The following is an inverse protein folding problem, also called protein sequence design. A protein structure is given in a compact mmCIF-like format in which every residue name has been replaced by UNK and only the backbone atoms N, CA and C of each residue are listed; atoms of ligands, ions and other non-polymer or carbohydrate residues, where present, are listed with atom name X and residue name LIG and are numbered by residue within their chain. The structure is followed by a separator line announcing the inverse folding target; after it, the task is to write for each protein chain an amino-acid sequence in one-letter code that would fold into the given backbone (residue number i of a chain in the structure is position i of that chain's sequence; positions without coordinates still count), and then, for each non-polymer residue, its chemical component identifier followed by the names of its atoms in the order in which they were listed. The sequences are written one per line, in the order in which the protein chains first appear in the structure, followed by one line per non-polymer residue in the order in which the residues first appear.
data_IF_548549870491
#
_entry.id   IF_548549870491
#
_cell.length_a   1.000
_cell.length_b   1.000
_cell.length_c   1.000
_cell.angle_alpha   90.00
_cell.angle_beta   90.00
_cell.angle_gamma   90.00
#
_symmetry.space_group_name_H-M   'P 1'
#
loop_
_entity.id
_entity.type
_entity.pdbx_description
1 polymer ?
#
# COMPACT_ATOMS: atom_id res chain seq x y z
N UNK A 1 -28.27 -6.81 -1.27
CA UNK A 1 -27.70 -6.21 0.61
C UNK A 1 -26.65 -5.66 0.69
N UNK A 2 -26.54 -4.15 1.41
CA UNK A 2 -25.35 -4.17 1.19
C UNK A 2 -24.27 -4.45 2.33
N UNK A 3 -23.51 -4.76 2.01
CA UNK A 3 -22.84 -5.79 2.83
C UNK A 3 -21.43 -5.32 3.74
N UNK A 4 -21.93 -5.14 4.99
CA UNK A 4 -21.82 -4.20 6.15
C UNK A 4 -20.08 -5.35 6.24
N UNK A 5 -19.07 -4.48 6.17
CA UNK A 5 -17.74 -4.72 5.93
C UNK A 5 -16.94 -3.60 7.10
N UNK A 6 -15.54 -4.07 7.70
CA UNK A 6 -14.60 -3.18 8.07
C UNK A 6 -14.73 -2.01 7.40
N UNK A 7 -14.26 -0.85 7.73
CA UNK A 7 -14.07 0.52 7.86
C UNK A 7 -13.08 1.28 8.05
N UNK A 8 -13.26 2.41 7.71
CA UNK A 8 -12.00 3.50 8.43
C UNK A 8 -13.37 4.97 9.00
N UNK A 9 -13.02 4.43 10.22
CA UNK A 9 -14.07 5.78 10.89
C UNK A 9 -13.78 7.04 10.39
N UNK A 10 -12.37 7.34 9.64
CA UNK A 10 -12.25 9.06 9.36
C UNK A 10 -12.12 8.98 7.70
N UNK A 11 -11.93 8.02 7.00
CA UNK A 11 -12.21 8.21 5.36
C UNK A 11 -13.59 7.21 4.82
N UNK A 12 -13.92 6.07 5.56
CA UNK A 12 -15.07 5.66 5.42
C UNK A 12 -14.60 4.80 4.04
N UNK A 13 -13.41 4.12 3.83
CA UNK A 13 -12.68 3.39 2.88
C UNK A 13 -12.81 1.87 3.86
N UNK A 14 -12.91 1.14 2.76
CA UNK A 14 -12.69 0.00 2.88
C UNK A 14 -11.61 -0.52 3.50
N UNK A 15 -11.29 -1.31 4.96
CA UNK A 15 -10.27 -1.60 5.27
C UNK A 15 -10.59 -3.28 5.14
N UNK A 16 -9.13 -4.28 5.03
CA UNK A 16 -8.72 -4.86 4.85
C UNK A 16 -8.06 -5.61 5.76
N UNK A 17 -8.15 -6.57 6.32
CA UNK A 17 -7.84 -6.91 7.74
C UNK A 17 -6.75 -8.26 7.11
N UNK A 18 -5.41 -8.46 7.33
CA UNK A 18 -4.54 -10.26 7.51
C UNK A 18 -3.66 -10.02 9.06
N UNK A 19 -4.36 -11.67 9.17
CA UNK A 19 -3.86 -11.71 10.45
C UNK A 19 -2.44 -12.04 10.18
N UNK A 20 -1.43 -12.02 10.90
CA UNK A 20 -0.09 -12.60 10.66
C UNK A 20 0.57 -12.99 12.37
N UNK A 21 1.22 -14.25 12.47
CA UNK A 21 1.68 -14.77 13.26
C UNK A 21 2.77 -15.91 12.66
N UNK A 22 3.31 -16.56 13.81
CA UNK A 22 3.91 -17.99 13.64
C UNK A 22 3.18 -19.24 13.38
N UNK A 23 3.92 -19.99 13.18
CA UNK A 23 3.64 -21.13 13.65
C UNK A 23 2.37 -21.60 14.87
N UNK A 24 0.85 -22.10 14.73
CA UNK A 24 0.49 -21.50 16.15
C UNK A 24 0.37 -20.49 17.26
N UNK A 25 0.78 -19.60 16.50
CA UNK A 25 0.73 -18.15 17.36
C UNK A 25 0.67 -17.04 16.45
N UNK A 26 -0.71 -16.35 17.01
CA UNK A 26 -0.96 -14.96 16.47
C UNK A 26 -0.21 -13.85 16.81
N UNK A 27 0.47 -13.69 16.03
CA UNK A 27 1.28 -12.36 16.74
C UNK A 27 0.28 -10.62 16.36
N UNK A 28 0.07 -10.68 15.58
CA UNK A 28 -1.20 -9.52 14.94
C UNK A 28 -2.05 -9.84 13.88
N UNK A 29 -3.00 -8.23 13.97
CA UNK A 29 -3.32 -7.90 12.59
C UNK A 29 -3.43 -7.01 12.04
N UNK A 30 -3.12 -6.73 10.79
CA UNK A 30 -2.46 -5.66 10.10
C UNK A 30 -3.89 -4.97 9.58
N UNK A 31 -4.08 -4.16 9.41
CA UNK A 31 -5.03 -3.28 8.48
C UNK A 31 -4.63 -2.39 7.37
N UNK A 32 -5.29 -2.45 5.88
CA UNK A 32 -4.86 -1.18 4.63
C UNK A 32 -6.33 -0.94 4.43
N UNK A 33 -6.10 0.48 4.71
CA UNK A 33 -7.49 1.11 3.72
C UNK A 33 -7.24 1.13 2.01
N UNK A 34 -8.55 0.19 1.49
CA UNK A 34 -8.68 0.06 -0.04
C UNK A 34 -8.00 1.50 -0.66
N UNK A 35 -8.20 2.48 0.10
CA UNK A 35 -7.37 3.53 -0.24
C UNK A 35 -5.87 3.85 -0.09
N UNK A 36 -5.06 4.69 -0.83
CA UNK A 36 -3.91 5.41 -0.16
C UNK A 36 -4.26 6.11 0.74
N UNK A 37 -4.28 5.95 2.10
CA UNK A 37 -4.65 6.78 3.49
C UNK A 37 -2.85 7.47 3.58
N UNK A 38 -2.20 8.49 3.27
CA UNK A 38 -0.99 9.10 3.68
C UNK A 38 -1.03 8.54 5.09
N UNK A 39 0.78 7.88 5.55
CA UNK A 39 0.80 8.19 7.13
C UNK A 39 0.70 9.60 7.76
N UNK A 40 -0.01 10.61 6.97
CA UNK A 40 0.15 11.84 7.98
C UNK A 40 -1.45 12.71 7.40
N UNK A 41 -2.74 12.12 6.98
CA UNK A 41 -3.33 11.81 6.84
C UNK A 41 -4.33 11.54 7.95
N UNK A 42 -4.30 10.11 8.37
CA UNK A 42 -4.94 9.97 9.42
C UNK A 42 -3.99 8.57 10.27
N UNK A 43 -4.78 8.41 11.44
CA UNK A 43 -4.36 6.98 11.91
C UNK A 43 -5.62 6.04 11.02
N UNK A 44 -5.42 4.92 10.85
CA UNK A 44 -6.30 4.00 10.47
C UNK A 44 -7.13 3.83 12.03
N UNK A 45 -8.80 3.85 11.91
CA UNK A 45 -9.49 3.34 13.41
C UNK A 45 -10.59 3.00 12.69
N UNK A 46 -10.65 2.07 13.49
CA UNK A 46 -11.41 0.62 12.62
C UNK A 46 -13.03 0.74 13.18
N UNK A 47 -13.91 0.46 11.97
CA UNK A 47 -15.36 0.86 12.30
C UNK A 47 -15.95 -0.24 11.28
N UNK A 48 -17.22 -0.13 11.79
CA UNK A 48 -17.94 -1.49 10.84
C UNK A 48 -18.79 -0.30 10.32
N UNK A 49 -19.59 -0.45 9.03
CA UNK A 49 -20.04 -0.02 7.99
C UNK A 49 -20.28 -0.55 6.37
N UNK A 50 -20.94 0.56 6.10
CA UNK A 50 -20.51 0.06 4.26
C UNK A 50 -19.91 1.24 3.94
N UNK A 51 -18.56 0.53 2.92
CA UNK A 51 -17.74 1.27 2.30
C UNK A 51 -18.06 2.35 1.40
N UNK A 52 -17.72 3.78 1.18
CA UNK A 52 -17.89 4.49 0.16
C UNK A 52 -16.98 3.96 -1.17
N UNK A 53 -17.77 3.32 -2.17
CA UNK A 53 -17.21 3.42 -3.04
C UNK A 53 -16.01 4.34 -3.94
N UNK A 54 -14.84 4.70 -3.59
CA UNK A 54 -14.15 5.09 -3.88
C UNK A 54 -13.57 5.10 -6.28
N UNK A 55 -12.96 5.79 -6.92
CA UNK A 55 -12.46 5.31 -7.82
C UNK A 55 -11.12 5.41 -7.72
N UNK A 56 -10.34 4.28 -7.99
CA UNK A 56 -8.79 4.19 -8.29
C UNK A 56 -8.04 4.82 -8.17
N UNK A 57 -7.28 5.40 -7.19
CA UNK A 57 -5.71 5.93 -7.49
C UNK A 57 -4.93 5.48 -7.91
N UNK A 58 -3.41 5.97 -8.23
CA UNK A 58 -2.44 5.75 -8.36
C UNK A 58 -1.77 5.29 -6.57
N UNK A 59 -1.32 4.24 -6.39
CA UNK A 59 -0.80 3.40 -5.42
C UNK A 59 0.50 4.63 -5.25
N UNK A 60 1.40 4.86 -5.88
CA UNK A 60 2.20 5.66 -5.49
C UNK A 60 2.83 7.19 -5.69
N UNK A 61 1.22 7.98 -6.11
CA UNK A 61 1.23 9.50 -5.92
C UNK A 61 -0.48 9.67 -6.07
N UNK A 62 -0.94 9.15 -5.65
CA UNK A 62 -2.40 9.41 -5.53
C UNK A 62 -2.82 10.22 -6.79
N UNK A 63 -2.30 10.09 -8.07
CA UNK A 63 -3.19 10.28 -9.36
C UNK A 63 -4.66 9.78 -9.77
N UNK A 64 -5.39 10.26 -10.35
CA UNK A 64 -6.84 9.77 -9.96
C UNK A 64 -7.10 9.18 -11.19
N UNK A 65 -6.08 8.58 -12.31
CA UNK A 65 -6.24 7.77 -13.25
C UNK A 65 -4.84 7.01 -13.47
N UNK A 66 -5.26 5.19 -12.64
CA UNK A 66 -4.28 4.38 -12.83
C UNK A 66 -4.43 3.82 -14.25
N UNK A 67 -3.55 3.55 -15.09
CA UNK A 67 -3.62 2.41 -16.19
C UNK A 67 -2.92 1.95 -16.10
N UNK A 68 -2.30 1.08 -15.18
CA UNK A 68 -1.23 -0.46 -14.72
C UNK A 68 -1.45 -0.28 -13.39
N UNK A 69 -2.12 -2.00 -13.50
CA UNK A 69 -1.86 -3.26 -12.48
C UNK A 69 -0.68 -3.97 -12.22
N UNK A 70 -0.48 -4.04 -11.20
CA UNK A 70 0.81 -4.63 -11.04
C UNK A 70 -0.09 -5.70 -9.99
N UNK A 71 -0.13 -6.96 -9.97
CA UNK A 71 -0.20 -8.58 -9.27
C UNK A 71 0.96 -8.80 -8.65
N UNK A 72 1.04 -8.58 -7.30
CA UNK A 72 2.14 -9.62 -6.65
C UNK A 72 2.14 -10.69 -7.53
N UNK A 73 3.35 -11.19 -8.12
CA UNK A 73 3.76 -12.25 -8.93
C UNK A 73 4.34 -13.22 -8.12
N UNK A 74 2.97 -14.41 -7.55
CA UNK A 74 3.81 -15.54 -7.20
C UNK A 74 4.03 -16.14 -8.30
N UNK A 75 5.08 -16.69 -8.67
CA UNK A 75 5.84 -17.74 -9.66
C UNK A 75 4.75 -18.97 -9.35
N UNK A 76 3.66 -19.21 -10.18
CA UNK A 76 2.67 -20.87 -9.77
C UNK A 76 3.09 -22.12 -10.16
N UNK A 77 5.03 -22.15 -10.36
CA UNK A 77 5.51 -23.48 -10.13
C UNK A 77 6.35 -23.31 -9.26
N UNK A 78 6.39 -22.67 -8.24
CA UNK A 78 7.24 -23.08 -6.71
C UNK A 78 6.24 -22.73 -5.84
N UNK A 79 5.79 -23.60 -5.30
CA UNK A 79 5.19 -23.69 -3.80
C UNK A 79 4.15 -22.79 -3.06
N UNK A 80 3.83 -23.72 -1.94
CA UNK A 80 2.19 -22.69 -1.48
C UNK A 80 2.79 -22.66 -0.57
N UNK A 81 3.79 -21.70 -0.27
CA UNK A 81 4.45 -20.66 0.33
C UNK A 81 5.45 -20.10 -0.04
N UNK A 82 5.67 -18.87 0.01
CA UNK A 82 6.94 -17.28 -0.59
C UNK A 82 7.44 -17.04 0.61
N UNK A 83 8.69 -16.89 0.88
CA UNK A 83 9.26 -16.09 1.74
C UNK A 83 9.77 -14.83 1.21
N UNK A 84 9.67 -13.49 1.62
CA UNK A 84 9.68 -12.22 1.80
C UNK A 84 11.21 -12.26 2.59
N UNK A 85 12.10 -11.68 2.03
CA UNK A 85 13.09 -10.63 2.77
C UNK A 85 13.15 -9.40 3.01
N UNK A 86 12.45 -8.65 4.36
CA UNK A 86 11.82 -7.51 3.99
C UNK A 86 13.06 -6.80 5.32
N UNK A 87 13.36 -5.73 4.87
CA UNK A 87 14.69 -4.73 5.49
C UNK A 87 13.39 -3.81 6.44
N UNK A 88 12.85 -4.34 7.58
CA UNK A 88 12.11 -3.93 8.10
C UNK A 88 12.90 -2.56 9.21
N UNK A 89 13.90 -2.49 9.43
CA UNK A 89 15.01 -1.98 10.23
C UNK A 89 14.22 -0.89 10.36
N UNK A 90 13.77 -0.03 11.87
CA UNK A 90 13.29 1.06 12.19
C UNK A 90 11.44 1.47 11.78
N UNK A 91 11.32 0.46 11.02
CA UNK A 91 9.36 0.23 11.33
C UNK A 91 9.44 0.19 12.92
N UNK A 92 7.82 0.23 12.92
CA UNK A 92 7.54 -0.29 13.78
C UNK A 92 6.56 -1.51 13.64
N UNK A 93 6.42 -2.69 14.40
CA UNK A 93 5.31 -3.90 14.02
C UNK A 93 4.31 -3.64 13.17
N UNK A 94 3.19 -2.42 13.42
CA UNK A 94 2.05 -1.97 12.69
C UNK A 94 2.58 -1.51 11.05
N UNK A 95 3.93 -0.67 11.07
CA UNK A 95 4.38 -0.17 9.70
C UNK A 95 5.29 -1.54 9.05
N UNK A 96 5.42 -2.80 9.92
CA UNK A 96 5.77 -3.80 9.16
C UNK A 96 4.57 -4.53 8.76
N UNK A 97 3.41 -4.97 9.83
CA UNK A 97 2.27 -5.29 8.67
C UNK A 97 2.03 -4.77 7.83
N UNK A 98 1.65 -3.28 8.12
CA UNK A 98 1.63 -2.82 6.95
C UNK A 98 2.44 -3.44 5.39
N UNK A 99 4.09 -3.01 5.62
CA UNK A 99 4.65 -3.44 4.71
C UNK A 99 3.95 -4.67 3.91
N UNK A 100 4.38 -5.73 4.82
CA UNK A 100 3.83 -6.91 4.31
C UNK A 100 2.66 -7.46 3.48
N UNK A 101 1.28 -6.42 3.94
CA UNK A 101 0.38 -5.92 3.13
C UNK A 101 0.47 -5.42 1.73
N UNK A 102 1.84 -4.59 1.61
CA UNK A 102 1.85 -3.96 0.23
C UNK A 102 2.50 -5.08 -0.46
N UNK A 103 2.86 -6.46 -0.27
CA UNK A 103 2.83 -7.32 -0.94
C UNK A 103 1.93 -8.12 -1.42
N UNK A 104 1.04 -8.29 -1.03
CA UNK A 104 -0.16 -9.50 -0.84
C UNK A 104 -1.53 -8.98 -2.21
N UNK A 105 -1.52 -7.61 -2.14
CA UNK A 105 -2.81 -6.20 -2.98
C UNK A 105 -2.34 -6.04 -4.07
N UNK A 106 -2.70 -6.03 -5.58
CA UNK A 106 -2.65 -5.33 -6.80
C UNK A 106 -2.68 -3.77 -6.51
N UNK A 107 -1.41 -3.20 -7.16
CA UNK A 107 -1.23 -2.04 -7.04
C UNK A 107 -1.47 -1.32 -8.54
N UNK A 108 -2.13 -0.61 -8.28
CA UNK A 108 -2.71 0.44 -9.06
C UNK A 108 -1.29 2.03 -9.41
N UNK A 109 -1.16 2.10 -10.72
CA UNK A 109 -0.17 2.82 -11.12
C UNK A 109 -0.60 3.54 -12.54
N UNK A 110 -0.78 5.17 -12.37
CA UNK A 110 -0.45 6.20 -13.53
C UNK A 110 1.07 5.66 -14.23
N UNK A 111 0.45 6.24 -15.67
CA UNK A 111 1.77 5.97 -16.44
C UNK A 111 3.15 6.19 -16.02
N UNK A 112 3.33 7.58 -15.68
CA UNK A 112 4.69 7.81 -14.90
C UNK A 112 5.29 6.95 -14.17
N UNK A 113 4.30 6.73 -13.06
CA UNK A 113 4.78 5.86 -11.70
C UNK A 113 5.21 4.59 -12.18
N UNK A 114 4.39 4.12 -13.78
CA UNK A 114 4.72 2.91 -14.08
C UNK A 114 6.07 2.07 -14.65
N UNK A 115 6.22 3.88 -15.50
CA UNK A 115 7.58 4.42 -15.57
C UNK A 115 9.00 4.13 -14.70
N UNK A 116 8.69 4.98 -13.73
CA UNK A 116 9.70 5.04 -12.62
C UNK A 116 9.47 3.32 -11.55
N UNK A 117 8.33 2.53 -11.51
CA UNK A 117 8.65 1.35 -11.05
C UNK A 117 8.93 0.05 -12.31
N UNK A 118 9.32 0.34 -13.52
CA UNK A 118 10.36 -0.46 -14.59
C UNK A 118 11.71 -0.07 -13.82
N UNK A 119 12.11 1.29 -14.18
CA UNK A 119 13.37 1.77 -13.90
C UNK A 119 13.93 1.41 -12.16
N UNK A 120 12.61 0.71 -11.37
CA UNK A 120 13.26 0.79 -9.96
C UNK A 120 13.89 2.04 -9.31
N UNK A 121 13.49 3.08 -10.06
CA UNK A 121 13.63 4.12 -9.46
C UNK A 121 12.95 4.96 -8.41
N UNK A 122 13.40 4.30 -7.14
CA UNK A 122 12.65 4.37 -5.65
C UNK A 122 12.50 5.90 -5.39
N UNK A 123 13.42 6.63 -5.54
CA UNK A 123 13.65 7.87 -5.03
C UNK A 123 12.78 8.71 -6.18
N UNK A 124 12.32 8.55 -7.45
CA UNK A 124 11.55 9.22 -8.36
C UNK A 124 9.95 8.91 -7.82
N UNK A 125 9.86 7.74 -7.39
CA UNK A 125 8.41 7.55 -6.86
C UNK A 125 8.32 8.31 -5.70
N UNK A 126 9.01 8.58 -4.31
CA UNK A 126 9.00 9.13 -3.40
C UNK A 126 8.77 10.69 -3.52
N UNK A 127 9.71 11.06 -4.15
CA UNK A 127 9.70 12.21 -4.48
C UNK A 127 8.39 13.03 -5.82
N UNK A 128 7.60 12.03 -6.25
CA UNK A 128 6.38 11.93 -6.95
C UNK A 128 5.51 12.45 -6.17
N UNK A 129 5.49 10.91 -5.16
CA UNK A 129 4.21 10.88 -4.49
C UNK A 129 4.40 12.52 -3.44
N UNK A 130 5.48 12.77 -3.06
CA UNK A 130 5.46 14.45 -2.33
C UNK A 130 5.40 15.55 -2.85
N UNK A 131 4.90 15.60 -4.14
CA UNK A 131 4.87 16.58 -5.07
C UNK A 131 3.41 16.47 -5.42
N UNK A 132 2.63 15.58 -4.88
CA UNK A 132 1.38 15.67 -5.63
C UNK A 132 0.59 15.34 -4.65
N UNK A 133 1.32 14.92 -3.35
CA UNK A 133 0.58 14.68 -1.79
C UNK A 133 1.84 16.01 -0.66
N UNK A 134 1.73 16.65 -1.01
CA UNK A 134 2.58 17.41 -0.08
C UNK A 134 2.26 17.40 1.43
N UNK A 135 3.45 16.76 2.41
CA UNK A 135 3.26 16.79 3.58
C UNK A 135 2.77 18.11 4.37
N UNK A 136 1.31 17.93 4.93
CA UNK A 136 0.82 19.61 6.00
C UNK A 136 1.59 19.63 6.60
N UNK A 137 2.16 20.87 6.80
CA UNK A 137 3.14 21.87 8.12
C UNK A 137 2.61 21.58 9.33
N UNK A 138 0.89 21.53 9.36
CA UNK A 138 0.72 21.05 10.61
C UNK A 138 0.37 19.52 10.89
N UNK A 139 0.63 18.73 10.08
CA UNK A 139 0.77 17.20 9.95
C UNK A 139 1.55 16.86 11.62
N UNK A 140 1.14 15.36 12.01
CA UNK A 140 1.09 14.51 13.18
C UNK A 140 3.03 14.00 12.65
N UNK A 141 3.14 13.84 11.52
CA UNK A 141 4.44 13.30 11.05
C UNK A 141 5.25 14.98 9.87
N UNK A 142 6.75 14.51 10.12
CA UNK A 142 7.05 15.72 9.34
C UNK A 142 7.63 14.84 8.23
N UNK A 143 8.10 15.79 7.03
CA UNK A 143 8.48 15.25 5.70
C UNK A 143 9.71 14.46 6.01
N UNK A 144 10.33 14.49 6.38
CA UNK A 144 11.13 13.15 6.77
C UNK A 144 10.80 11.74 7.16
N UNK A 145 10.10 11.92 8.33
CA UNK A 145 9.37 10.42 9.04
C UNK A 145 8.38 10.03 7.65
N UNK A 146 7.25 10.84 6.99
CA UNK A 146 6.99 10.89 5.98
C UNK A 146 7.76 9.50 4.90
N UNK A 147 8.83 10.58 4.56
CA UNK A 147 9.75 10.15 3.19
C UNK A 147 10.34 8.59 3.65
N UNK A 148 10.39 8.34 5.52
CA UNK A 148 10.94 7.21 5.57
C UNK A 148 10.43 5.75 5.15
N UNK A 149 9.02 6.43 5.49
CA UNK A 149 7.75 5.31 5.36
C UNK A 149 7.31 5.38 4.35
N UNK A 150 7.16 5.93 3.04
CA UNK A 150 7.29 6.04 1.87
C UNK A 150 8.36 4.81 1.26
N UNK A 151 9.86 5.79 1.43
CA UNK A 151 11.20 4.81 1.17
C UNK A 151 10.52 3.20 1.39
N UNK A 152 10.41 2.88 2.64
CA UNK A 152 9.84 1.95 3.34
C UNK A 152 9.20 0.65 2.44
N UNK A 153 7.67 1.02 2.01
CA UNK A 153 6.81 1.00 1.54
C UNK A 153 7.12 0.38 -0.06
N UNK A 154 7.54 1.35 -1.02
CA UNK A 154 8.08 1.59 -1.94
C UNK A 154 9.29 0.50 -2.29
N UNK A 155 10.42 0.75 -1.45
CA UNK A 155 11.19 -0.42 -1.38
C UNK A 155 10.72 -1.92 -1.52
N UNK A 156 10.33 -2.12 -0.42
CA UNK A 156 9.28 -3.52 -0.60
C UNK A 156 8.60 -3.98 -1.55
N UNK A 157 7.73 -2.51 -2.50
CA UNK A 157 7.14 -3.58 -3.38
C UNK A 157 8.27 -3.45 -4.59
N UNK A 158 9.21 -2.94 -4.61
CA UNK A 158 10.22 -2.88 -5.85
C UNK A 158 11.35 -4.02 -5.20
N UNK A 159 11.57 -4.62 -4.13
CA UNK A 159 12.15 -5.95 -3.96
C UNK A 159 11.73 -6.92 -4.43
N UNK A 160 10.04 -7.04 -3.99
CA UNK A 160 9.13 -8.14 -4.50
C UNK A 160 9.34 -7.93 -6.02
N UNK A 161 9.57 -9.30 -6.93
CA UNK A 161 9.58 -8.67 -8.17
C UNK A 161 7.80 -8.75 -8.37
N UNK A 162 7.15 -7.49 -8.66
CA UNK A 162 6.18 -7.10 -9.56
C UNK A 162 5.80 -7.91 -10.76
N UNK A 163 4.56 -8.57 -10.98
CA UNK A 163 4.61 -9.20 -11.62
C UNK A 163 4.17 -8.18 -12.69
N UNK A 164 4.33 -8.42 -14.41
CA UNK A 164 4.39 -8.01 -15.24
C UNK A 164 3.18 -6.89 -15.22
N UNK A 165 3.10 -5.84 -15.59
CA UNK A 165 1.92 -4.68 -15.49
C UNK A 165 0.88 -5.61 -15.93
N UNK A 166 -0.11 -5.44 -16.27
CA UNK A 166 -1.25 -5.17 -17.03
C UNK A 166 -2.21 -4.14 -17.09
N UNK A 167 -2.71 -3.91 -18.53
CA UNK A 167 -3.70 -2.74 -18.30
C UNK A 167 -5.07 -2.66 -17.19
N UNK A 168 -4.76 -1.78 -16.59
CA UNK A 168 -6.22 -1.85 -15.57
C UNK A 168 -7.35 -1.28 -16.35
N UNK A 169 -8.23 -2.38 -15.66
CA UNK A 169 -9.58 -2.19 -16.79
C UNK A 169 -10.60 -1.56 -15.46
N UNK A 170 -9.90 -0.71 -14.80
CA UNK A 170 -10.72 0.29 -13.98
C UNK A 170 -11.08 2.24 -15.21
N UNK A 171 -11.74 1.49 -15.62
CA UNK A 171 -12.79 2.65 -16.82
C UNK A 171 -13.63 2.37 -16.55
#
# INVERSE_FOLDING_TARGET
MNDLGFICARCEGEVQDVTHGRENELEGVGYRHDRRVEPWDHELELAVGEPIESEPACDFCAATDPRWLYYPSFDAEDDETFEVELDVTGLSPDDTAGAVLNVLYPWYACDTCSVLVADRNLNGLVDRALRLTPVPPEGRLDEKAVRTRLTGAFSVFLSTRPGRPQPSRAL
#
